data_IF_293419809467
#
_entry.id   IF_293419809467
#
_cell.length_a   1.000
_cell.length_b   1.000
_cell.length_c   1.000
_cell.angle_alpha   90.00
_cell.angle_beta   90.00
_cell.angle_gamma   90.00
#
_symmetry.space_group_name_H-M   'P 1'
#
loop_
_entity.id
_entity.type
_entity.pdbx_description
1 polymer ?
#
# COMPACT_ATOMS: atom_id res chain seq x y z
N UNK A 1 -20.76 25.62 5.97
CA UNK A 1 -19.99 25.16 6.45
C UNK A 1 -19.71 24.22 7.79
N UNK A 2 -19.63 22.40 7.40
CA UNK A 2 -19.62 21.75 8.13
C UNK A 2 -18.68 20.30 7.45
N UNK A 3 -17.61 20.19 6.70
CA UNK A 3 -17.29 19.47 5.67
C UNK A 3 -16.12 19.18 6.19
N UNK A 4 -15.36 19.77 6.84
CA UNK A 4 -13.72 20.14 6.87
C UNK A 4 -13.62 18.95 8.52
N UNK A 5 -14.79 17.98 9.16
CA UNK A 5 -14.43 17.27 10.13
C UNK A 5 -14.39 15.96 10.04
N UNK A 6 -14.65 15.06 8.78
CA UNK A 6 -14.38 13.83 8.93
C UNK A 6 -13.19 13.45 7.58
N UNK A 7 -12.39 14.40 7.16
CA UNK A 7 -10.98 14.12 6.08
C UNK A 7 -10.22 13.16 7.30
N UNK A 8 -10.08 11.39 7.52
CA UNK A 8 -9.50 11.22 8.47
C UNK A 8 -7.85 10.83 7.63
N UNK A 9 -7.46 11.76 7.58
CA UNK A 9 -5.79 11.92 6.74
C UNK A 9 -4.62 12.19 7.22
N UNK A 10 -5.16 13.17 8.26
CA UNK A 10 -3.99 13.94 9.22
C UNK A 10 -3.08 12.73 9.49
N UNK A 11 -2.76 10.87 9.16
CA UNK A 11 -2.16 10.30 9.31
C UNK A 11 -1.19 9.79 7.99
N UNK A 12 -1.87 10.19 6.65
CA UNK A 12 -1.48 9.60 5.61
C UNK A 12 0.05 9.99 4.99
N UNK A 13 1.10 10.24 5.71
CA UNK A 13 1.81 10.81 5.33
C UNK A 13 3.00 9.76 6.50
N UNK A 14 2.35 9.25 7.79
CA UNK A 14 3.13 8.73 8.64
C UNK A 14 3.15 7.38 8.43
N UNK A 15 4.87 7.14 8.67
CA UNK A 15 5.19 5.14 8.42
C UNK A 15 4.87 5.35 10.18
N UNK A 16 4.63 3.99 10.36
CA UNK A 16 4.26 2.87 11.52
C UNK A 16 5.44 2.45 11.64
N UNK A 17 6.35 2.43 12.75
CA UNK A 17 7.75 1.22 13.03
C UNK A 17 7.32 0.40 14.47
N UNK A 18 7.04 -0.70 13.92
CA UNK A 18 7.18 -1.48 15.35
C UNK A 18 8.05 -2.52 15.35
N UNK A 19 8.19 -3.57 16.21
CA UNK A 19 9.03 -4.27 16.60
C UNK A 19 9.90 -5.21 15.30
N UNK A 20 8.80 -5.48 14.49
CA UNK A 20 9.18 -6.86 14.00
C UNK A 20 8.37 -6.48 12.39
N UNK A 21 7.70 -5.16 11.88
CA UNK A 21 6.85 -4.79 11.15
C UNK A 21 7.02 -3.05 11.16
N UNK A 22 6.93 -2.74 9.65
CA UNK A 22 6.90 -1.27 9.46
C UNK A 22 5.64 -1.18 8.42
N UNK A 23 4.98 -0.26 8.74
CA UNK A 23 3.93 0.17 7.78
C UNK A 23 3.88 1.57 6.90
N UNK A 24 4.01 1.40 5.84
CA UNK A 24 4.16 2.59 4.82
C UNK A 24 2.77 2.56 4.21
N UNK A 25 2.80 4.34 3.91
CA UNK A 25 1.68 4.82 3.21
C UNK A 25 1.72 3.90 1.88
N UNK A 26 0.66 3.38 1.32
CA UNK A 26 0.65 2.37 -0.05
C UNK A 26 0.66 3.85 -1.04
N UNK A 27 1.52 4.01 -1.96
CA UNK A 27 1.93 5.02 -2.73
C UNK A 27 1.95 4.05 -3.69
N UNK A 28 1.97 5.40 -5.38
CA UNK A 28 1.86 4.72 -6.41
C UNK A 28 3.24 4.16 -6.95
N UNK A 29 3.91 4.17 -6.42
CA UNK A 29 5.51 3.82 -6.87
C UNK A 29 5.57 1.79 -6.53
N UNK A 30 4.37 2.05 -5.52
CA UNK A 30 4.13 0.08 -4.72
C UNK A 30 3.50 -0.56 -6.40
N UNK A 31 2.31 0.27 -7.25
CA UNK A 31 1.40 -0.35 -7.90
C UNK A 31 1.80 -1.48 -8.84
N UNK A 32 3.46 -1.27 -9.37
CA UNK A 32 3.83 -2.19 -10.29
C UNK A 32 4.56 -3.79 -9.59
N UNK A 33 4.58 -3.02 -8.47
CA UNK A 33 5.28 -4.71 -7.73
C UNK A 33 3.82 -5.33 -7.10
N UNK A 34 2.67 -4.55 -6.91
CA UNK A 34 1.98 -5.23 -6.54
C UNK A 34 0.74 -5.94 -7.71
N UNK A 35 0.93 -5.04 -8.91
CA UNK A 35 0.52 -6.20 -10.19
C UNK A 35 1.13 -6.86 -10.18
N UNK A 36 2.54 -7.09 -10.26
CA UNK A 36 3.42 -8.56 -10.27
C UNK A 36 2.93 -9.14 -9.53
N UNK A 37 2.81 -8.93 -8.21
CA UNK A 37 2.26 -10.59 -7.09
C UNK A 37 0.69 -10.33 -7.67
N UNK A 38 0.05 -9.72 -8.31
CA UNK A 38 -1.33 -10.56 -8.37
C UNK A 38 -1.66 -11.24 -10.10
N UNK A 39 -0.14 -11.22 -10.81
CA UNK A 39 -0.50 -12.25 -11.77
C UNK A 39 0.27 -14.01 -11.16
N UNK A 40 0.36 -14.10 -9.95
CA UNK A 40 0.12 -15.64 -9.03
C UNK A 40 -1.34 -15.30 -8.68
N UNK A 41 -1.97 -16.35 -9.62
CA UNK A 41 -3.19 -16.94 -9.24
C UNK A 41 -3.99 -17.72 -7.68
N UNK A 42 -2.70 -18.41 -6.98
CA UNK A 42 -3.24 -18.43 -5.65
C UNK A 42 -3.40 -17.31 -4.83
N UNK A 43 -2.35 -16.37 -4.87
CA UNK A 43 -2.25 -15.19 -4.29
C UNK A 43 -3.61 -14.32 -4.12
N UNK A 44 -3.89 -14.34 -5.55
CA UNK A 44 -5.20 -13.71 -6.07
C UNK A 44 -6.12 -14.43 -5.49
N UNK A 45 -7.00 -15.75 -5.45
CA UNK A 45 -7.68 -16.34 -4.78
C UNK A 45 -7.34 -16.23 -3.54
N UNK A 46 -6.67 -16.17 -2.89
CA UNK A 46 -6.73 -16.50 -1.32
C UNK A 46 -7.05 -14.59 -0.65
N UNK A 47 -6.72 -13.48 -1.71
CA UNK A 47 -7.10 -12.50 -1.45
C UNK A 47 -8.35 -11.96 -1.96
N UNK A 48 -8.95 -12.59 -2.67
CA UNK A 48 -10.33 -12.49 -3.57
C UNK A 48 -10.36 -11.07 -4.50
N UNK A 49 -8.59 -10.96 -4.89
CA UNK A 49 -8.64 -9.90 -5.66
C UNK A 49 -9.16 -10.17 -7.34
N UNK A 50 -9.26 -9.38 -8.33
CA UNK A 50 -9.57 -9.96 -9.59
C UNK A 50 -7.74 -9.93 -10.59
N UNK A 51 -8.07 -9.70 -11.35
CA UNK A 51 -6.95 -9.58 -12.11
C UNK A 51 -7.76 -8.31 -13.50
N UNK A 52 -6.70 -7.23 -12.42
CA UNK A 52 -6.57 -6.17 -13.08
C UNK A 52 -5.36 -5.70 -14.38
N UNK A 53 -5.81 -5.10 -14.76
CA UNK A 53 -4.61 -4.21 -16.09
C UNK A 53 -4.09 -3.47 -15.11
N UNK A 54 -2.62 -2.98 -15.69
CA UNK A 54 -2.06 -1.91 -14.73
C UNK A 54 -2.64 -0.79 -14.75
N UNK A 55 -2.78 0.07 -15.98
CA UNK A 55 -3.81 1.00 -15.62
C UNK A 55 -4.76 1.18 -14.78
N UNK A 56 -5.62 0.11 -14.51
CA UNK A 56 -6.90 0.31 -13.47
C UNK A 56 -5.75 -0.06 -12.33
N UNK A 57 -5.22 -0.39 -12.22
CA UNK A 57 -4.40 -0.89 -10.79
C UNK A 57 -4.01 0.70 -10.25
N UNK A 58 -3.43 1.16 -11.39
CA UNK A 58 -3.21 2.63 -10.78
C UNK A 58 -4.28 3.59 -10.50
N UNK A 59 -5.24 3.37 -11.14
CA UNK A 59 -7.00 4.27 -10.96
C UNK A 59 -7.30 3.79 -9.18
N UNK A 60 -6.59 1.94 -8.74
CA UNK A 60 -7.61 1.74 -7.54
C UNK A 60 -6.65 2.38 -6.33
N UNK A 61 -5.72 2.47 -6.94
CA UNK A 61 -4.58 3.16 -6.19
C UNK A 61 -5.12 4.41 -5.97
N UNK A 62 -5.14 5.23 -6.84
CA UNK A 62 -5.53 6.58 -6.34
C UNK A 62 -6.67 7.01 -5.46
N UNK A 63 -7.87 5.76 -6.06
CA UNK A 63 -9.22 5.72 -5.24
C UNK A 63 -8.86 5.27 -3.69
N UNK A 64 -8.00 4.59 -3.57
CA UNK A 64 -7.43 4.28 -1.79
C UNK A 64 -6.82 5.11 -1.40
N UNK A 65 -6.02 5.81 -1.98
CA UNK A 65 -4.94 7.16 -1.82
C UNK A 65 -6.04 8.05 -1.29
N UNK A 66 -6.88 8.36 -1.62
CA UNK A 66 -7.61 9.78 -1.63
C UNK A 66 -9.27 9.28 -1.04
N UNK A 67 -8.92 8.28 -0.39
CA UNK A 67 -10.21 7.63 0.43
C UNK A 67 -10.40 8.21 1.54
N UNK A 68 -11.39 8.63 2.25
CA UNK A 68 -11.97 10.09 3.31
C UNK A 68 -12.00 9.27 5.09
N UNK A 69 -12.30 7.85 4.86
CA UNK A 69 -12.53 7.40 6.02
C UNK A 69 -11.18 6.42 6.55
N UNK A 70 -10.52 5.79 5.20
CA UNK A 70 -9.37 4.61 5.33
C UNK A 70 -7.85 5.28 4.97
N UNK A 71 -7.07 4.66 5.02
CA UNK A 71 -5.74 4.71 4.79
C UNK A 71 -5.10 3.21 4.42
N UNK A 72 -4.55 3.30 3.57
CA UNK A 72 -3.88 1.64 3.26
C UNK A 72 -2.42 1.88 3.37
N UNK A 73 -2.12 1.03 3.71
CA UNK A 73 -0.05 0.97 3.84
C UNK A 73 -0.38 -1.04 3.77
N UNK A 74 1.16 -0.90 3.26
CA UNK A 74 2.05 -1.97 2.82
C UNK A 74 3.13 -2.37 3.94
N UNK A 75 2.72 -3.46 3.97
CA UNK A 75 3.36 -4.10 5.23
C UNK A 75 4.88 -4.58 5.00
N UNK A 76 6.08 -4.05 5.97
CA UNK A 76 7.23 -4.67 5.56
C UNK A 76 7.99 -5.23 6.44
N UNK A 77 8.49 -6.15 6.10
CA UNK A 77 9.63 -6.89 7.15
C UNK A 77 10.39 -5.99 7.65
N UNK A 78 10.77 -5.77 8.62
CA UNK A 78 11.95 -5.17 9.64
C UNK A 78 12.91 -5.10 9.54
N UNK A 79 13.16 -6.63 9.71
CA UNK A 79 14.50 -7.43 9.29
C UNK A 79 15.14 -7.40 7.60
N UNK A 80 14.30 -7.27 7.39
CA UNK A 80 14.92 -7.24 5.53
C UNK A 80 14.84 -6.00 5.23
N UNK A 81 14.08 -5.02 5.85
CA UNK A 81 14.65 -3.42 5.33
C UNK A 81 15.91 -2.92 6.30
N UNK A 82 16.25 -3.57 7.51
CA UNK A 82 17.52 -3.62 8.46
C UNK A 82 18.53 -4.12 7.74
N UNK A 83 18.36 -5.02 6.92
CA UNK A 83 19.52 -5.68 6.77
C UNK A 83 19.54 -5.29 5.39
N UNK A 84 19.75 -3.88 4.67
CA UNK A 84 19.88 -3.62 3.50
C UNK A 84 18.90 -4.16 2.09
N UNK A 85 17.83 -5.20 2.22
CA UNK A 85 17.36 -5.95 1.57
C UNK A 85 16.74 -4.66 -0.09
N UNK A 86 17.40 -4.91 -1.02
CA UNK A 86 17.36 -4.13 -2.01
C UNK A 86 15.49 -4.13 -2.41
N UNK A 87 15.11 -5.06 -1.82
CA UNK A 87 13.45 -5.47 -2.24
C UNK A 87 12.40 -4.13 -1.65
N UNK A 88 13.11 -3.85 -0.06
CA UNK A 88 12.33 -3.11 0.54
C UNK A 88 13.11 -1.12 0.06
N UNK A 89 14.29 -1.29 -0.69
CA UNK A 89 14.37 0.32 -0.49
C UNK A 89 13.90 0.63 -1.95
N UNK A 90 13.31 0.19 -2.71
CA UNK A 90 12.37 0.50 -3.78
C UNK A 90 11.02 0.82 -3.58
N UNK A 91 10.95 0.51 -2.15
CA UNK A 91 9.35 0.58 -1.68
C UNK A 91 9.45 1.86 -0.65
N UNK A 92 10.29 2.55 0.18
CA UNK A 92 10.34 2.99 1.02
C UNK A 92 11.29 4.92 0.76
#
# INVERSE_FOLDING_TARGET
MYEQWYLMRINENTKIIGDKIILVPYEEGHVLKYHKWMDDEETRRLTGSEKLSLAEEYEMQRRWRLDDDKLTFIVLSKSMADSGSSEVCSSL
#
